data_IF_341994761095
#
_entry.id   IF_341994761095
#
_cell.length_a   1.000
_cell.length_b   1.000
_cell.length_c   1.000
_cell.angle_alpha   90.00
_cell.angle_beta   90.00
_cell.angle_gamma   90.00
#
_symmetry.space_group_name_H-M   'P 1'
#
loop_
_entity.id
_entity.type
_entity.pdbx_description
1 polymer ?
#
# COMPACT_ATOMS: atom_id res chain seq x y z
N UNK A 1 -4.52 10.82 -15.07
CA UNK A 1 -2.78 10.37 -14.99
C UNK A 1 -2.94 9.32 -14.37
N UNK A 2 -1.88 8.47 -15.25
CA UNK A 2 -1.45 6.86 -14.68
C UNK A 2 -0.14 7.03 -13.47
N UNK A 3 -0.48 6.43 -12.32
CA UNK A 3 1.02 6.32 -11.31
C UNK A 3 1.75 5.18 -11.91
N UNK A 4 2.77 4.43 -12.16
CA UNK A 4 3.09 3.62 -12.50
C UNK A 4 4.17 2.80 -11.93
N UNK A 5 3.56 1.80 -10.90
CA UNK A 5 4.53 0.96 -9.57
C UNK A 5 5.76 0.96 -9.84
N UNK A 6 6.38 2.18 -9.20
CA UNK A 6 7.65 1.91 -9.25
C UNK A 6 8.74 1.35 -8.86
N UNK A 7 8.24 0.78 -7.38
CA UNK A 7 8.76 -0.49 -6.75
C UNK A 7 8.56 -1.93 -7.54
N UNK A 8 7.57 -2.19 -8.70
CA UNK A 8 6.96 -3.58 -8.87
C UNK A 8 8.59 -4.45 -9.35
N UNK A 9 8.72 -5.15 -9.25
CA UNK A 9 10.07 -6.46 -9.46
C UNK A 9 11.36 -6.18 -9.04
N UNK A 10 11.44 -4.91 -7.79
CA UNK A 10 12.41 -4.65 -6.94
C UNK A 10 12.03 -4.88 -5.59
N UNK A 11 10.91 -4.41 -5.17
CA UNK A 11 10.68 -4.89 -3.45
C UNK A 11 9.58 -5.94 -3.09
N UNK A 12 8.78 -6.06 -4.00
CA UNK A 12 7.97 -6.73 -4.16
C UNK A 12 7.70 -7.62 -5.86
N UNK A 13 6.74 -8.69 -6.22
CA UNK A 13 7.20 -9.31 -7.50
C UNK A 13 6.43 -8.67 -8.48
N UNK A 14 6.25 -8.07 -9.71
CA UNK A 14 5.84 -7.28 -10.68
C UNK A 14 4.84 -7.93 -11.45
N UNK A 15 5.10 -9.39 -11.34
CA UNK A 15 3.58 -10.29 -12.19
C UNK A 15 2.76 -10.36 -10.79
N UNK A 16 1.31 -10.45 -11.39
CA UNK A 16 0.03 -10.70 -10.66
C UNK A 16 0.41 -11.82 -9.59
N UNK A 17 0.19 -13.09 -10.67
CA UNK A 17 0.40 -14.34 -10.11
C UNK A 17 1.45 -14.85 -8.87
N UNK A 18 2.79 -14.22 -8.89
CA UNK A 18 3.85 -14.26 -8.44
C UNK A 18 3.45 -13.43 -6.94
N UNK A 19 2.95 -12.38 -7.06
CA UNK A 19 2.32 -11.09 -6.47
C UNK A 19 1.64 -12.09 -5.42
N UNK A 20 0.39 -12.47 -5.58
CA UNK A 20 -0.82 -13.51 -4.99
C UNK A 20 0.04 -14.37 -4.07
N UNK A 21 0.91 -15.16 -5.22
CA UNK A 21 1.62 -16.14 -4.18
C UNK A 21 2.36 -15.98 -2.86
N UNK A 22 3.14 -14.75 -3.28
CA UNK A 22 3.73 -14.75 -1.76
C UNK A 22 3.08 -13.29 -0.79
N UNK A 23 1.98 -12.80 -1.29
CA UNK A 23 1.01 -12.33 -0.31
C UNK A 23 0.34 -13.23 0.41
N UNK A 24 -0.21 -14.49 -0.14
CA UNK A 24 -0.45 -15.89 0.46
C UNK A 24 0.71 -16.60 1.63
N UNK A 25 1.81 -16.16 1.10
CA UNK A 25 3.01 -16.39 2.29
C UNK A 25 2.73 -15.81 3.62
N UNK A 26 2.93 -14.39 3.18
CA UNK A 26 2.78 -13.28 4.16
C UNK A 26 1.72 -12.87 5.38
N UNK A 27 0.59 -13.26 4.08
CA UNK A 27 -0.87 -12.59 5.35
C UNK A 27 -1.03 -14.38 6.08
N UNK A 28 -1.79 -14.36 7.53
CA UNK A 28 -2.30 -14.79 8.14
C UNK A 28 -4.17 -15.20 7.84
N UNK A 29 -3.90 -16.05 7.84
CA UNK A 29 -5.27 -16.27 7.15
C UNK A 29 -6.65 -16.63 8.59
N UNK A 30 -6.00 -17.46 9.66
CA UNK A 30 -6.64 -17.07 10.80
C UNK A 30 -6.58 -16.01 11.75
N UNK A 31 -7.59 -15.68 12.64
CA UNK A 31 -7.70 -14.96 13.69
C UNK A 31 -8.88 -13.55 13.68
N UNK A 32 -9.25 -13.05 14.43
CA UNK A 32 -10.18 -11.72 14.39
C UNK A 32 -9.77 -10.69 13.75
N UNK A 33 -9.88 -9.89 12.60
CA UNK A 33 -9.96 -8.73 12.00
C UNK A 33 -10.73 -7.72 13.05
N UNK A 34 -9.78 -6.82 13.45
CA UNK A 34 -10.73 -5.40 13.98
C UNK A 34 -10.45 -4.65 13.41
N UNK A 35 -11.36 -3.21 13.61
CA UNK A 35 -11.46 -2.19 13.04
C UNK A 35 -10.57 -1.30 13.66
N UNK A 36 -9.69 -0.68 12.92
CA UNK A 36 -8.75 0.13 13.16
C UNK A 36 -8.86 1.72 12.29
N UNK A 37 -8.94 2.59 13.48
CA UNK A 37 -8.48 4.17 12.68
C UNK A 37 -7.01 4.14 11.72
N UNK A 38 -6.16 3.23 12.37
CA UNK A 38 -4.78 3.48 11.14
C UNK A 38 -4.14 2.78 11.12
N UNK A 39 -3.20 2.15 10.65
CA UNK A 39 -2.13 1.13 10.47
C UNK A 39 -0.73 1.33 10.20
N UNK A 40 0.09 1.06 11.34
CA UNK A 40 1.77 1.28 11.04
C UNK A 40 2.33 0.75 10.49
N UNK A 41 3.46 0.30 9.36
CA UNK A 41 3.72 -1.22 8.87
C UNK A 41 4.80 -0.34 8.46
N UNK A 42 6.27 -1.47 7.87
CA UNK A 42 7.15 -0.94 7.76
C UNK A 42 7.07 -1.04 6.22
N UNK A 43 8.10 -0.85 5.19
CA UNK A 43 7.71 -0.08 3.82
C UNK A 43 8.93 -0.36 3.08
N UNK A 44 9.93 -1.49 3.54
CA UNK A 44 11.28 -2.23 2.83
C UNK A 44 10.71 -3.54 2.34
N UNK A 45 11.66 -3.90 0.96
CA UNK A 45 11.23 -5.14 -0.21
C UNK A 45 10.53 -6.21 1.15
N UNK A 46 9.47 -6.95 1.07
CA UNK A 46 8.94 -8.41 1.09
C UNK A 46 10.15 -9.21 1.99
N UNK A 47 11.26 -9.46 0.94
CA UNK A 47 12.02 -10.19 1.57
C UNK A 47 12.54 -10.29 3.02
N UNK A 48 12.58 -8.59 3.51
CA UNK A 48 13.13 -8.27 4.52
C UNK A 48 11.55 -7.43 5.86
N UNK A 49 10.66 -6.69 4.96
CA UNK A 49 9.80 -6.50 5.70
C UNK A 49 8.33 -6.78 5.75
N UNK A 50 8.09 -8.31 4.59
CA UNK A 50 6.76 -8.75 4.14
C UNK A 50 6.35 -9.50 5.31
N UNK A 51 6.87 -10.11 6.21
CA UNK A 51 6.29 -10.87 7.54
C UNK A 51 5.63 -9.96 8.25
N UNK A 52 6.43 -8.93 9.16
CA UNK A 52 6.02 -8.45 9.57
C UNK A 52 4.64 -7.35 9.16
N UNK A 53 4.80 -6.49 7.71
CA UNK A 53 3.68 -5.93 7.04
C UNK A 53 2.64 -6.74 7.08
N UNK A 54 2.77 -7.88 6.68
CA UNK A 54 1.40 -9.35 6.57
C UNK A 54 0.77 -9.58 8.06
N UNK A 55 1.54 -9.45 8.68
CA UNK A 55 0.66 -10.02 10.53
C UNK A 55 0.17 -8.90 10.70
N UNK A 56 0.43 -7.46 10.48
CA UNK A 56 0.00 -6.38 11.04
C UNK A 56 -1.93 -6.39 9.75
N UNK A 57 -1.57 -6.74 8.57
CA UNK A 57 -2.58 -6.20 7.71
C UNK A 57 -3.80 -7.42 7.83
N UNK A 58 -3.02 -8.64 8.42
CA UNK A 58 -4.04 -9.58 8.95
C UNK A 58 -4.79 -9.71 9.69
N UNK A 59 -4.33 -8.79 10.76
CA UNK A 59 -5.26 -8.10 11.85
C UNK A 59 -5.70 -7.17 11.81
N UNK A 60 -6.22 -6.73 10.83
CA UNK A 60 -7.25 -5.19 10.45
C UNK A 60 -8.23 -5.24 9.58
N UNK A 61 -9.02 -4.60 9.74
CA UNK A 61 -10.44 -4.25 8.69
C UNK A 61 -10.20 -3.18 8.17
N UNK A 62 -9.87 -2.72 7.03
CA UNK A 62 -9.51 -1.78 6.65
C UNK A 62 -10.89 -1.42 5.60
N UNK A 63 -11.60 -0.30 5.71
CA UNK A 63 -13.23 -0.22 4.51
C UNK A 63 -12.81 1.70 4.49
N UNK A 64 -13.65 1.44 3.64
CA UNK A 64 -14.19 3.03 2.60
C UNK A 64 -12.56 2.99 2.06
N UNK A 65 -12.37 4.76 2.02
CA UNK A 65 -11.21 5.45 1.81
C UNK A 65 -10.19 5.43 2.67
N UNK A 66 -8.65 4.75 2.38
CA UNK A 66 -7.60 5.01 3.01
C UNK A 66 -6.63 5.78 2.66
N UNK A 67 -6.22 6.69 3.66
CA UNK A 67 -4.89 7.51 3.40
C UNK A 67 -3.59 6.89 3.73
N UNK A 68 -2.61 6.90 2.71
CA UNK A 68 -1.49 6.22 2.73
C UNK A 68 -0.14 7.64 2.61
N UNK A 69 0.39 7.63 4.16
CA UNK A 69 1.63 8.58 5.00
C UNK A 69 2.39 7.70 4.82
N UNK A 70 3.49 8.58 4.20
CA UNK A 70 4.84 7.75 3.70
C UNK A 70 5.61 9.09 3.62
N UNK A 71 7.48 8.64 4.32
CA UNK A 71 8.38 10.04 4.12
C UNK A 71 9.06 10.23 2.60
N UNK A 72 9.37 11.38 2.24
CA UNK A 72 10.08 11.02 1.60
C UNK A 72 11.47 11.07 1.56
N UNK A 73 12.03 10.28 1.30
CA UNK A 73 13.40 9.20 1.28
C UNK A 73 13.85 10.16 0.08
N UNK A 74 13.87 11.37 -0.83
CA UNK A 74 14.77 11.48 -1.77
C UNK A 74 15.17 12.96 -1.39
N UNK A 75 14.32 13.49 -0.22
CA UNK A 75 14.83 14.84 0.51
C UNK A 75 14.70 16.11 -0.87
N UNK A 76 14.06 15.54 -2.69
CA UNK A 76 13.35 16.99 -3.16
C UNK A 76 12.02 17.10 -2.98
N UNK A 77 11.96 18.22 -3.46
CA UNK A 77 10.47 18.62 -3.59
C UNK A 77 10.20 19.73 -2.42
N UNK A 78 8.48 19.55 -2.55
CA UNK A 78 7.57 20.27 -1.04
C UNK A 78 7.70 19.48 0.17
N UNK A 79 7.90 19.80 1.07
CA UNK A 79 7.49 19.53 2.68
C UNK A 79 6.26 18.35 2.56
N UNK A 80 5.43 18.37 1.54
CA UNK A 80 4.02 17.71 1.85
C UNK A 80 3.38 17.49 0.25
N UNK A 81 3.32 16.77 0.09
CA UNK A 81 2.82 16.52 -1.12
C UNK A 81 1.64 15.16 -1.77
N UNK A 82 0.56 15.57 -2.00
CA UNK A 82 -0.40 14.55 -2.42
C UNK A 82 -0.92 14.76 -4.02
N UNK A 83 -1.17 13.40 -4.55
CA UNK A 83 -1.53 12.95 -6.12
C UNK A 83 -3.17 13.39 -5.66
N UNK A 84 -3.88 14.76 -6.28
CA UNK A 84 -5.39 14.64 -6.04
C UNK A 84 -6.15 13.90 -7.23
N UNK A 85 -5.74 13.93 -8.10
CA UNK A 85 -6.75 13.18 -8.64
C UNK A 85 -5.46 12.08 -9.69
N UNK A 86 -6.43 10.58 -10.72
CA UNK A 86 -6.03 9.78 -11.59
C UNK A 86 -5.83 8.77 -10.77
N UNK A 87 -5.12 7.72 -11.05
CA UNK A 87 -5.02 6.25 -10.67
C UNK A 87 -3.97 5.67 -10.78
N UNK A 88 -3.55 4.89 -9.40
CA UNK A 88 -2.13 4.15 -9.49
C UNK A 88 -2.75 2.75 -9.69
N UNK A 89 -1.73 2.42 -10.74
CA UNK A 89 -1.71 1.02 -11.28
C UNK A 89 -1.09 0.02 -10.31
N UNK A 90 -1.16 -0.81 -9.97
CA UNK A 90 -0.73 -1.61 -9.20
C UNK A 90 -0.70 -3.30 -9.51
N UNK A 91 0.05 -4.45 -9.54
CA UNK A 91 0.10 -5.77 -10.47
C UNK A 91 -1.26 -6.46 -10.22
N UNK A 92 -1.96 -6.03 -8.84
CA UNK A 92 -3.45 -7.30 -8.61
C UNK A 92 -4.36 -5.95 -9.11
N UNK A 93 -4.39 -4.95 -9.66
CA UNK A 93 -5.72 -4.80 -10.38
C UNK A 93 -4.81 -2.45 -9.79
N UNK A 94 -6.01 -1.45 -10.78
CA UNK A 94 -5.65 -0.12 -10.60
C UNK A 94 -6.76 0.71 -8.77
N UNK A 95 -6.09 1.45 -8.42
CA UNK A 95 -6.75 2.42 -7.45
C UNK A 95 -7.22 3.52 -7.68
N UNK A 96 -7.86 3.87 -7.47
CA UNK A 96 -8.57 4.88 -7.74
C UNK A 96 -8.11 6.17 -6.68
N UNK A 97 -7.19 7.35 -7.09
CA UNK A 97 -7.52 8.69 -5.76
C UNK A 97 -9.09 8.93 -5.68
N UNK A 98 -9.35 8.96 -4.61
CA UNK A 98 -10.42 10.22 -3.77
C UNK A 98 -10.33 11.47 -4.45
N UNK A 99 -10.93 11.49 -5.48
CA UNK A 99 -10.49 12.89 -5.88
C UNK A 99 -11.09 14.04 -4.72
N UNK A 100 -12.50 14.01 -4.31
CA UNK A 100 -13.44 14.70 -3.85
C UNK A 100 -12.20 14.75 -2.20
N UNK A 101 -11.70 13.88 -1.39
CA UNK A 101 -11.27 13.91 -0.09
C UNK A 101 -9.96 14.49 -0.07
N UNK A 102 -9.26 14.29 -1.69
CA UNK A 102 -7.45 14.71 -1.95
C UNK A 102 -7.87 16.37 -2.09
N UNK A 103 -8.51 16.95 -3.14
CA UNK A 103 -8.57 17.79 -3.59
C UNK A 103 -9.19 19.38 -2.08
N UNK A 104 -9.98 18.58 -1.13
CA UNK A 104 -10.48 19.42 0.15
C UNK A 104 -9.40 18.80 1.48
N UNK A 105 -8.78 18.56 1.43
CA UNK A 105 -7.81 18.08 2.14
C UNK A 105 -7.13 19.29 2.71
#
# INVERSE_FOLDING_TARGET
>A
MIRQPQAAGQFYPASPAALRKELARLLQKEGKREEALGLVTPHAGYTFSGKVAGACFSKVKLTGTVIILGPNHTGLGAPFSIMTSGTWQMPLGNVEVDVFLAKNS
#
